data_IF_669750406034
#
_entry.id   IF_669750406034
#
_cell.length_a   1.000
_cell.length_b   1.000
_cell.length_c   1.000
_cell.angle_alpha   90.00
_cell.angle_beta   90.00
_cell.angle_gamma   90.00
#
_symmetry.space_group_name_H-M   'P 1'
#
loop_
_entity.id
_entity.type
_entity.pdbx_description
1 polymer ?
#
# COMPACT_ATOMS: atom_id res chain seq x y z
N UNK A 1 0.78 1.20 0.62
CA UNK A 1 2.15 2.11 -0.28
C UNK A 1 2.96 1.42 -0.95
N UNK A 2 3.08 2.01 -2.30
CA UNK A 2 4.23 1.46 -3.52
C UNK A 2 5.59 2.18 -2.46
N UNK A 3 6.44 1.99 -3.55
CA UNK A 3 7.73 1.93 -3.40
C UNK A 3 8.44 3.76 -2.71
N UNK A 4 7.54 4.43 -3.80
CA UNK A 4 7.83 5.97 -3.39
C UNK A 4 7.54 6.52 -1.70
N UNK A 5 6.44 5.84 -1.77
CA UNK A 5 5.53 6.41 -0.71
C UNK A 5 6.34 5.77 0.96
N UNK A 6 6.76 4.39 0.38
CA UNK A 6 6.92 3.72 1.83
C UNK A 6 8.79 4.12 1.60
N UNK A 7 9.07 4.64 0.97
CA UNK A 7 10.20 5.26 1.51
C UNK A 7 9.93 6.57 1.94
N UNK A 8 9.64 7.24 1.47
CA UNK A 8 8.77 8.72 2.24
C UNK A 8 8.99 8.50 3.90
N UNK A 9 8.02 6.99 3.92
CA UNK A 9 7.63 6.84 5.32
C UNK A 9 8.96 6.28 6.09
N UNK A 10 9.98 5.88 5.76
CA UNK A 10 11.20 5.72 6.30
C UNK A 10 11.75 6.95 6.57
N UNK A 11 11.91 7.84 5.91
CA UNK A 11 12.80 9.04 5.74
C UNK A 11 12.30 9.50 6.72
N UNK A 12 10.90 10.39 6.93
CA UNK A 12 10.49 10.95 7.50
C UNK A 12 10.15 10.14 8.97
N UNK A 13 10.88 9.02 9.24
CA UNK A 13 10.57 8.37 10.74
C UNK A 13 9.36 8.20 11.06
N UNK A 14 8.47 7.97 10.34
CA UNK A 14 7.38 7.55 10.65
C UNK A 14 7.87 5.96 11.50
N UNK A 15 6.80 5.64 12.59
CA UNK A 15 7.12 4.75 13.59
C UNK A 15 5.75 3.51 13.47
N UNK A 16 4.76 4.04 12.40
CA UNK A 16 3.60 3.29 12.70
C UNK A 16 2.59 3.23 11.35
N UNK A 17 2.77 2.32 10.41
CA UNK A 17 2.29 2.24 9.42
C UNK A 17 0.57 1.13 9.29
N UNK A 18 -0.15 1.77 8.98
CA UNK A 18 -1.79 1.24 9.06
C UNK A 18 -2.06 1.24 7.55
N UNK A 19 -2.41 0.44 6.84
CA UNK A 19 -3.06 0.53 5.55
C UNK A 19 -4.42 -1.25 5.78
N UNK A 20 -5.16 -0.40 4.22
CA UNK A 20 -6.42 -1.38 4.40
C UNK A 20 -6.05 -2.55 3.46
N UNK A 21 -6.30 -2.55 2.14
CA UNK A 21 -6.08 -2.88 0.98
C UNK A 21 -4.81 -3.43 0.74
N UNK A 22 -3.82 -4.39 0.26
CA UNK A 22 -2.58 -4.92 -0.30
C UNK A 22 -2.37 -4.64 -1.69
N UNK A 23 -1.35 -3.52 -2.31
CA UNK A 23 -1.58 -3.66 -3.79
C UNK A 23 -0.35 -5.28 -4.47
N UNK A 24 -1.34 -5.59 -5.25
CA UNK A 24 -0.31 -6.69 -5.49
C UNK A 24 0.37 -6.27 -6.77
N UNK A 25 0.00 -5.38 -7.36
CA UNK A 25 1.08 -4.77 -8.30
C UNK A 25 2.11 -3.83 -8.15
N UNK A 26 1.96 -3.21 -7.23
CA UNK A 26 3.15 -2.19 -6.65
C UNK A 26 3.21 -2.04 -5.65
N UNK A 27 3.10 -3.24 -4.44
CA UNK A 27 2.88 -2.66 -3.47
C UNK A 27 4.46 -3.15 -2.83
N UNK A 28 5.06 -2.19 -1.68
CA UNK A 28 6.08 -2.11 -1.19
C UNK A 28 6.30 -2.45 0.25
N UNK A 29 4.88 -2.62 1.30
CA UNK A 29 5.16 -3.14 2.39
C UNK A 29 5.46 -4.38 2.72
N UNK A 30 4.30 -5.44 1.64
CA UNK A 30 4.15 -6.41 1.87
C UNK A 30 3.70 -7.44 0.58
N UNK A 31 4.18 -6.98 -0.51
CA UNK A 31 3.22 -7.59 -1.43
C UNK A 31 4.75 -7.47 -2.49
N UNK A 32 5.23 -6.78 -3.42
CA UNK A 32 6.44 -7.03 -4.09
C UNK A 32 7.93 -6.75 -3.86
N UNK A 33 7.86 -5.97 -2.69
CA UNK A 33 8.73 -6.01 -1.65
C UNK A 33 8.10 -5.54 -0.28
N UNK A 34 9.05 -6.12 0.71
CA UNK A 34 9.01 -6.14 2.19
C UNK A 34 9.81 -4.86 2.71
N UNK A 35 10.30 -3.56 2.15
CA UNK A 35 11.15 -3.02 2.84
C UNK A 35 11.22 -2.38 3.83
N UNK A 36 10.29 -2.47 4.87
CA UNK A 36 10.33 -2.04 6.56
C UNK A 36 10.64 -3.95 7.21
N UNK A 37 10.86 -4.49 6.20
CA UNK A 37 11.38 -5.58 7.19
C UNK A 37 13.02 -6.31 6.86
N UNK A 38 13.39 -4.93 5.64
CA UNK A 38 14.76 -4.67 5.58
C UNK A 38 15.53 -4.42 7.22
N UNK A 39 16.58 -4.93 7.64
CA UNK A 39 17.75 -4.75 8.80
C UNK A 39 18.75 -3.75 8.41
N UNK A 40 19.02 -3.88 6.99
CA UNK A 40 19.50 -2.26 6.38
C UNK A 40 19.18 -1.03 6.54
N UNK A 41 18.01 -1.00 7.02
CA UNK A 41 16.90 0.22 6.86
C UNK A 41 17.72 0.55 7.88
N UNK A 42 17.56 2.12 8.18
CA UNK A 42 18.21 2.85 9.45
C UNK A 42 16.86 3.25 10.37
N UNK A 43 15.75 3.08 9.91
CA UNK A 43 14.58 3.03 10.77
C UNK A 43 13.65 1.76 10.55
N UNK A 44 12.72 1.74 11.90
CA UNK A 44 11.62 0.49 11.91
C UNK A 44 10.26 0.87 12.09
N UNK A 45 9.59 0.26 11.05
CA UNK A 45 8.55 0.57 11.10
C UNK A 45 7.11 -0.22 11.23
N UNK A 46 6.43 -0.38 12.17
CA UNK A 46 5.40 -1.35 12.72
C UNK A 46 4.29 -1.30 11.86
N UNK A 47 4.00 -2.34 11.55
CA UNK A 47 3.08 -2.56 10.18
C UNK A 47 1.85 -3.45 10.60
N UNK A 48 0.88 -2.50 10.15
CA UNK A 48 -0.61 -3.37 10.59
C UNK A 48 -1.20 -3.12 8.99
N UNK A 49 -1.37 -4.38 8.61
CA UNK A 49 -2.16 -4.72 7.18
C UNK A 49 -3.71 -5.17 7.22
N UNK A 50 -4.54 -5.02 6.15
CA UNK A 50 -5.91 -5.36 6.13
C UNK A 50 -6.95 -4.57 7.24
N UNK A 51 -6.60 -3.78 7.84
CA UNK A 51 -7.64 -2.79 8.54
C UNK A 51 -8.83 -2.51 7.54
N UNK A 52 -10.01 -2.61 7.07
CA UNK A 52 -11.15 -2.38 6.25
C UNK A 52 -10.50 -3.11 4.79
N UNK A 53 -9.97 -4.20 4.85
CA UNK A 53 -9.09 -4.84 3.66
C UNK A 53 -10.42 -4.54 2.62
N UNK A 54 -11.64 -4.92 2.80
CA UNK A 54 -12.70 -5.30 1.69
C UNK A 54 -13.38 -4.06 1.05
N UNK A 55 -13.90 -3.37 2.52
CA UNK A 55 -13.84 -1.99 1.99
C UNK A 55 -13.25 -1.18 1.16
N UNK A 56 -11.98 -0.99 1.22
CA UNK A 56 -11.02 -0.10 0.87
C UNK A 56 -10.70 -0.77 -0.36
N UNK A 57 -10.47 -2.42 -0.66
CA UNK A 57 -10.74 -3.04 -1.77
C UNK A 57 -11.78 -2.97 -2.95
N UNK A 58 -12.90 -2.60 -2.53
CA UNK A 58 -14.17 -2.44 -3.76
C UNK A 58 -14.01 -0.63 -4.32
N UNK A 59 -13.24 0.13 -3.69
CA UNK A 59 -13.91 1.09 -3.81
C UNK A 59 -12.97 1.59 -5.21
N UNK A 60 -11.48 0.79 -5.02
CA UNK A 60 -10.76 0.73 -6.08
C UNK A 60 -11.43 -0.32 -7.03
N UNK A 61 -11.97 -1.23 -6.97
CA UNK A 61 -12.74 -2.17 -7.78
C UNK A 61 -13.67 -1.57 -8.28
N UNK A 62 -14.49 -0.73 -7.69
CA UNK A 62 -15.60 -0.11 -8.32
C UNK A 62 -15.51 0.97 -9.41
N UNK A 63 -14.44 2.13 -8.87
CA UNK A 63 -13.85 3.15 -9.68
C UNK A 63 -13.06 2.48 -10.89
N UNK A 64 -12.47 1.73 -11.38
CA UNK A 64 -11.79 0.90 -12.45
C UNK A 64 -13.03 0.00 -13.25
N UNK A 65 -14.10 -0.30 -12.70
CA UNK A 65 -15.09 -1.08 -13.02
C UNK A 65 -16.14 0.18 -13.87
N UNK A 66 -16.38 0.83 -13.24
CA UNK A 66 -16.73 2.14 -14.20
C UNK A 66 -16.09 2.91 -14.53
N UNK A 67 -14.83 2.90 -14.80
CA UNK A 67 -13.78 3.89 -15.60
C UNK A 67 -13.58 2.90 -17.00
N UNK A 68 -13.84 1.19 -17.16
CA UNK A 68 -13.36 0.60 -18.29
C UNK A 68 -15.08 1.23 -19.10
N UNK A 69 -16.14 0.94 -18.46
CA UNK A 69 -17.46 1.72 -18.98
C UNK A 69 -17.84 2.56 -19.49
N UNK A 70 -17.15 3.98 -18.91
CA UNK A 70 -17.50 5.06 -19.83
C UNK A 70 -16.46 5.67 -20.16
N UNK A 71 -15.12 4.77 -20.37
CA UNK A 71 -13.76 4.83 -21.59
C UNK A 71 -14.37 4.51 -23.02
N UNK A 72 -15.58 3.21 -23.04
CA UNK A 72 -15.48 3.16 -24.01
C UNK A 72 -16.89 3.65 -24.75
N UNK A 73 -17.42 4.77 -24.36
CA UNK A 73 -18.64 5.78 -24.93
C UNK A 73 -17.62 7.18 -25.66
#
# INVERSE_FOLDING_TARGET
PCLMCAGAILQSRIERLVFGAADPKSGAAVSLYRIFDDRRMNHTVEVTEGILREACAEILSGFFREKRVMSHG
#
